data_IF_853470013011
#
_entry.id   IF_853470013011
#
_cell.length_a   1.000
_cell.length_b   1.000
_cell.length_c   1.000
_cell.angle_alpha   90.00
_cell.angle_beta   90.00
_cell.angle_gamma   90.00
#
_symmetry.space_group_name_H-M   'P 1'
#
loop_
_entity.id
_entity.type
_entity.pdbx_description
1 polymer ?
#
# COMPACT_ATOMS: atom_id res chain seq x y z
N UNK A 1 -1.96 18.87 -3.47
CA UNK A 1 -2.86 18.12 -2.14
C UNK A 1 -3.88 17.00 -2.44
N UNK A 2 -4.41 15.82 -1.56
CA UNK A 2 -4.90 15.11 -1.69
C UNK A 2 -5.65 14.53 -0.12
N UNK A 3 -6.82 14.58 -0.13
CA UNK A 3 -7.81 14.53 0.67
C UNK A 3 -8.58 13.05 0.60
N UNK A 4 -8.57 12.28 1.53
CA UNK A 4 -9.43 10.89 1.71
C UNK A 4 -9.71 11.31 3.28
N UNK A 5 -11.18 11.58 3.32
CA UNK A 5 -12.07 11.72 4.93
C UNK A 5 -12.57 10.81 5.43
N UNK A 6 -12.69 9.48 4.82
CA UNK A 6 -12.87 8.27 5.41
C UNK A 6 -12.31 6.70 3.52
N UNK A 7 -11.00 6.76 3.66
CA UNK A 7 -10.58 5.00 3.25
C UNK A 7 -10.84 4.43 4.30
N UNK A 8 -11.64 3.01 3.71
CA UNK A 8 -12.19 1.99 3.98
C UNK A 8 -13.76 2.20 4.39
N UNK A 9 -14.02 2.95 3.62
CA UNK A 9 -15.89 3.53 3.32
C UNK A 9 -16.54 2.17 4.33
N UNK A 10 -16.47 1.01 2.99
CA UNK A 10 -17.10 -0.12 3.44
C UNK A 10 -16.83 -0.62 4.89
N UNK A 11 -15.57 -0.56 5.30
CA UNK A 11 -15.08 -1.32 6.94
C UNK A 11 -15.82 0.12 8.18
N UNK A 12 -16.32 1.06 7.46
CA UNK A 12 -16.22 2.46 8.69
C UNK A 12 -18.08 1.92 8.64
N UNK A 13 -18.76 1.77 7.35
CA UNK A 13 -20.46 1.54 7.30
C UNK A 13 -20.72 0.38 7.92
N UNK A 14 -19.82 -0.70 7.86
CA UNK A 14 -20.02 -1.87 8.37
C UNK A 14 -19.76 -2.35 10.08
N UNK A 15 -19.00 -0.64 10.66
CA UNK A 15 -18.50 -0.78 12.22
C UNK A 15 -17.09 -1.43 12.07
N UNK A 16 -16.59 -2.31 10.83
CA UNK A 16 -15.32 -2.19 11.04
C UNK A 16 -14.56 -1.20 11.67
N UNK A 17 -13.16 -1.36 12.17
CA UNK A 17 -12.05 -0.40 12.96
C UNK A 17 -11.34 0.38 11.73
N UNK A 18 -11.19 -1.23 10.82
CA UNK A 18 -10.34 -0.75 9.49
C UNK A 18 -10.16 0.30 8.78
N UNK A 19 -10.63 1.29 9.17
CA UNK A 19 -11.17 2.95 8.51
C UNK A 19 -10.34 4.07 8.71
N UNK A 20 -9.84 4.80 7.91
CA UNK A 20 -8.57 5.81 8.32
C UNK A 20 -8.89 7.02 7.71
N UNK A 21 -8.42 8.12 8.03
CA UNK A 21 -8.59 9.66 7.16
C UNK A 21 -7.00 9.92 6.44
N UNK A 22 -7.01 10.02 5.23
CA UNK A 22 -5.63 10.06 4.14
C UNK A 22 -5.68 11.80 4.40
N UNK A 23 -4.13 12.18 4.57
CA UNK A 23 -4.12 13.33 3.62
C UNK A 23 -2.55 13.92 3.46
N UNK A 24 -2.59 13.81 2.01
CA UNK A 24 -1.26 13.90 1.34
C UNK A 24 -1.03 15.42 0.49
N UNK A 25 0.27 15.70 1.45
CA UNK A 25 0.62 17.08 0.16
C UNK A 25 1.76 16.42 -0.67
N UNK A 26 1.66 16.97 -1.81
CA UNK A 26 2.15 16.48 -2.81
C UNK A 26 2.59 18.07 -3.43
N UNK A 27 3.93 18.50 -3.80
CA UNK A 27 4.66 19.41 -4.31
C UNK A 27 5.04 19.36 -5.79
N UNK A 28 4.88 19.65 -6.58
CA UNK A 28 5.41 19.47 -8.47
C UNK A 28 4.84 17.69 -8.65
N UNK A 29 3.64 17.24 -7.75
CA UNK A 29 3.50 16.07 -8.46
C UNK A 29 4.06 14.80 -7.34
N UNK A 30 5.27 15.34 -6.31
CA UNK A 30 5.94 14.21 -5.37
C UNK A 30 4.92 14.51 -3.98
N UNK A 31 5.16 13.46 -3.54
CA UNK A 31 4.20 13.47 -2.09
C UNK A 31 5.18 13.40 -1.44
N UNK A 32 5.41 14.87 -0.37
CA UNK A 32 6.00 15.27 0.12
C UNK A 32 5.53 15.37 2.07
N UNK A 33 4.79 15.05 2.35
CA UNK A 33 3.95 14.77 3.65
C UNK A 33 3.03 13.75 3.47
N UNK A 34 2.74 13.01 4.96
CA UNK A 34 1.75 12.26 4.53
C UNK A 34 0.99 12.18 6.01
N UNK A 35 -0.34 11.74 6.24
CA UNK A 35 -0.91 11.92 7.47
C UNK A 35 -1.49 10.73 7.23
N UNK A 36 -1.67 9.46 8.03
CA UNK A 36 -2.84 8.53 8.49
C UNK A 36 -3.37 8.48 9.76
N UNK A 37 -4.49 8.36 9.56
CA UNK A 37 -5.05 8.76 11.10
C UNK A 37 -6.22 7.57 10.89
N UNK A 38 -5.90 6.41 11.86
CA UNK A 38 -7.09 5.24 12.01
C UNK A 38 -7.75 5.06 13.53
N UNK A 39 -8.63 6.49 13.75
CA UNK A 39 -9.33 6.90 14.66
C UNK A 39 -9.75 5.83 15.55
N UNK A 40 -10.12 4.71 15.30
CA UNK A 40 -10.76 3.29 16.38
C UNK A 40 -9.77 2.83 16.91
N UNK A 41 -8.50 3.38 16.59
CA UNK A 41 -7.04 1.94 17.26
C UNK A 41 -6.55 3.30 18.26
N UNK A 42 -6.71 4.60 17.66
CA UNK A 42 -5.94 5.51 18.29
C UNK A 42 -4.65 5.62 17.64
N UNK A 43 -4.23 5.34 16.41
CA UNK A 43 -3.11 5.50 16.21
C UNK A 43 -3.07 6.60 14.64
N UNK A 44 -2.25 7.24 14.77
CA UNK A 44 -1.83 8.68 13.80
C UNK A 44 -0.27 8.27 13.34
N UNK A 45 -0.15 8.23 12.26
CA UNK A 45 1.24 7.88 11.57
C UNK A 45 1.40 9.32 10.56
N UNK A 46 2.26 9.63 10.82
CA UNK A 46 2.89 11.16 9.76
C UNK A 46 4.17 10.93 9.42
N UNK A 47 4.77 11.74 8.19
CA UNK A 47 5.68 11.41 7.63
C UNK A 47 5.91 12.99 7.06
N UNK A 48 7.50 13.72 6.57
CA UNK A 48 7.80 14.70 6.09
C UNK A 48 8.76 13.87 4.94
N UNK A 49 9.04 14.31 4.05
CA UNK A 49 10.10 14.23 3.67
C UNK A 49 11.73 14.81 3.91
N UNK A 50 12.69 13.81 4.32
CA UNK A 50 13.72 13.59 5.02
C UNK A 50 13.94 13.29 6.12
N UNK A 51 12.43 13.45 6.77
CA UNK A 51 12.28 12.82 8.03
C UNK A 51 11.53 11.57 8.33
N UNK A 52 11.60 11.10 9.79
CA UNK A 52 11.47 9.39 9.83
C UNK A 52 9.55 9.22 10.06
N UNK A 53 9.13 8.11 9.68
CA UNK A 53 7.86 7.79 9.71
C UNK A 53 7.82 8.11 11.38
N UNK A 54 6.37 8.80 11.92
CA UNK A 54 5.94 9.30 13.24
C UNK A 54 4.73 8.12 13.78
N UNK A 55 5.07 7.40 14.62
CA UNK A 55 3.29 7.02 15.33
C UNK A 55 3.45 7.44 16.19
N UNK A 56 2.17 8.14 16.69
CA UNK A 56 1.62 9.21 17.57
C UNK A 56 2.82 9.75 18.45
N UNK A 57 3.74 10.07 17.79
CA UNK A 57 3.98 11.27 17.75
C UNK A 57 5.77 11.07 18.29
N UNK A 58 6.37 9.85 17.83
CA UNK A 58 7.18 8.97 18.65
C UNK A 58 7.81 8.12 17.10
N UNK A 59 9.00 8.22 16.95
CA UNK A 59 9.87 8.12 15.56
C UNK A 59 10.05 6.39 15.52
N UNK A 60 9.69 5.61 14.06
CA UNK A 60 9.87 4.23 14.24
C UNK A 60 11.26 4.48 13.26
N UNK A 61 11.80 3.40 13.61
CA UNK A 61 13.02 2.67 12.88
C UNK A 61 13.07 2.97 11.48
N UNK A 62 14.22 2.84 10.21
CA UNK A 62 13.73 2.07 9.17
C UNK A 62 13.24 1.14 8.97
N UNK A 63 12.91 0.79 8.02
CA UNK A 63 12.91 -0.57 7.25
C UNK A 63 14.38 -1.23 7.00
N UNK A 64 14.07 -2.25 7.50
CA UNK A 64 15.66 -3.32 7.17
C UNK A 64 14.83 -4.06 6.23
N UNK A 65 16.10 -4.47 5.10
CA UNK A 65 15.92 -5.46 3.73
C UNK A 65 15.30 -6.90 4.32
N UNK A 66 14.13 -7.15 3.97
CA UNK A 66 13.23 -8.88 4.42
C UNK A 66 13.22 -9.63 3.21
N UNK A 67 12.58 -10.66 3.41
CA UNK A 67 12.18 -12.11 2.42
C UNK A 67 10.80 -11.94 2.78
N UNK A 68 9.98 -12.09 1.30
CA UNK A 68 8.98 -12.12 1.16
C UNK A 68 8.08 -13.47 2.01
N UNK A 69 9.05 -14.70 1.58
CA UNK A 69 8.72 -16.03 2.85
C UNK A 69 8.29 -15.65 4.45
N UNK A 70 8.94 -14.50 4.87
CA UNK A 70 9.06 -14.08 6.31
C UNK A 70 8.21 -13.07 6.71
N UNK A 71 7.03 -12.32 5.61
CA UNK A 71 6.44 -11.42 5.42
C UNK A 71 4.52 -11.74 5.39
N UNK A 72 4.37 -10.99 5.98
CA UNK A 72 2.79 -10.67 5.66
C UNK A 72 2.85 -9.80 4.70
N UNK A 73 1.96 -9.81 3.42
CA UNK A 73 1.22 -9.00 2.88
C UNK A 73 -0.07 -8.83 2.78
N UNK A 74 -0.51 -7.24 2.12
CA UNK A 74 -1.67 -6.82 2.05
C UNK A 74 -2.25 -6.64 0.46
N UNK A 75 -3.29 -7.25 0.18
CA UNK A 75 -3.94 -7.00 -1.20
C UNK A 75 -4.89 -6.36 -1.31
N UNK A 76 -5.47 -5.36 -1.96
CA UNK A 76 -6.28 -4.75 -2.30
C UNK A 76 -7.54 -5.49 -2.42
N UNK A 77 -9.15 -5.35 -1.98
CA UNK A 77 -10.13 -6.47 -2.51
C UNK A 77 -10.39 -6.25 -4.02
N UNK A 78 -11.16 -7.18 -4.14
CA UNK A 78 -11.31 -7.31 -5.46
C UNK A 78 -12.44 -8.28 -5.96
N UNK A 79 -13.05 -8.11 -6.77
CA UNK A 79 -14.31 -9.04 -7.20
C UNK A 79 -13.82 -9.99 -8.40
N UNK A 80 -13.88 -11.26 -8.49
CA UNK A 80 -13.25 -12.19 -9.46
C UNK A 80 -14.03 -11.74 -10.81
N UNK A 81 -15.34 -10.68 -10.95
CA UNK A 81 -15.70 -10.64 -12.17
C UNK A 81 -15.49 -9.75 -12.69
N UNK A 82 -14.45 -8.63 -12.20
CA UNK A 82 -14.08 -7.11 -12.62
C UNK A 82 -13.56 -7.44 -14.03
N UNK A 83 -13.65 -6.59 -15.26
CA UNK A 83 -13.32 -6.59 -15.96
C UNK A 83 -12.47 -4.97 -16.44
N UNK A 84 -12.03 -4.44 -15.35
CA UNK A 84 -11.50 -3.11 -15.47
C UNK A 84 -10.04 -3.33 -15.46
N UNK A 85 -9.25 -2.27 -15.51
CA UNK A 85 -7.86 -2.38 -15.76
C UNK A 85 -6.82 -3.44 -15.56
N UNK A 86 -7.19 -3.83 -14.33
CA UNK A 86 -7.06 -5.10 -13.67
C UNK A 86 -7.66 -5.81 -13.62
N UNK A 87 -7.88 -6.80 -14.26
CA UNK A 87 -9.25 -8.08 -14.53
C UNK A 87 -9.32 -8.48 -13.19
N UNK A 88 -10.30 -8.84 -12.25
CA UNK A 88 -10.41 -9.91 -11.45
C UNK A 88 -9.54 -11.44 -11.82
N UNK A 89 -9.23 -11.66 -12.62
CA UNK A 89 -8.88 -13.35 -12.65
C UNK A 89 -7.34 -12.62 -12.56
N UNK A 90 -6.70 -11.97 -13.12
CA UNK A 90 -4.74 -11.63 -13.16
C UNK A 90 -4.74 -11.06 -11.48
N UNK A 91 -5.76 -10.45 -10.50
CA UNK A 91 -6.07 -10.38 -9.16
C UNK A 91 -5.61 -11.64 -8.37
N UNK A 92 -6.34 -12.68 -8.87
CA UNK A 92 -6.53 -13.73 -8.43
C UNK A 92 -5.45 -14.62 -8.65
N UNK A 93 -5.00 -14.42 -9.83
CA UNK A 93 -3.91 -14.93 -10.41
C UNK A 93 -2.48 -14.25 -9.25
N UNK A 94 -2.43 -13.17 -9.45
CA UNK A 94 -1.51 -12.71 -8.39
C UNK A 94 -1.32 -13.24 -6.75
N UNK A 95 -2.75 -13.01 -6.48
CA UNK A 95 -3.28 -13.55 -4.60
C UNK A 95 -2.45 -14.77 -4.82
N UNK A 96 -2.44 -15.72 -5.92
CA UNK A 96 -2.56 -17.43 -5.97
C UNK A 96 -0.98 -17.24 -5.75
N UNK A 97 -0.20 -16.78 -6.74
CA UNK A 97 1.17 -16.93 -6.64
C UNK A 97 1.96 -16.25 -5.39
N UNK A 98 1.23 -15.07 -4.48
CA UNK A 98 1.73 -14.68 -3.32
C UNK A 98 1.20 -15.82 -2.45
N UNK A 99 0.47 -16.22 -2.26
CA UNK A 99 -0.04 -17.28 -1.61
C UNK A 99 1.08 -18.44 -1.11
N UNK A 100 1.79 -18.67 -2.22
CA UNK A 100 2.71 -19.65 -2.08
C UNK A 100 4.01 -19.26 -2.20
N UNK A 101 4.43 -18.13 -1.87
CA UNK A 101 5.44 -17.93 -0.93
C UNK A 101 5.67 -17.05 0.10
N UNK A 102 4.78 -16.09 0.48
CA UNK A 102 4.22 -15.27 1.61
C UNK A 102 4.27 -16.09 2.91
N UNK A 103 4.68 -15.53 3.33
CA UNK A 103 4.07 -16.19 5.41
C UNK A 103 2.78 -16.21 5.39
N UNK A 104 2.45 -15.30 4.73
CA UNK A 104 0.49 -14.73 5.09
C UNK A 104 -0.29 -13.47 4.38
N UNK A 105 -1.21 -13.72 3.89
CA UNK A 105 -1.92 -12.76 2.86
C UNK A 105 -2.72 -11.67 4.02
N UNK A 106 -3.47 -10.62 3.74
CA UNK A 106 -4.59 -9.62 4.63
C UNK A 106 -5.56 -8.92 3.33
N UNK A 107 -6.41 -8.65 3.84
CA UNK A 107 -7.03 -7.74 2.47
C UNK A 107 -7.83 -6.72 3.77
N UNK A 108 -6.84 -5.73 4.21
CA UNK A 108 -7.80 -4.92 5.12
C UNK A 108 -8.87 -4.09 4.31
N UNK A 109 -9.08 -4.02 3.30
CA UNK A 109 -10.09 -3.03 3.05
C UNK A 109 -9.55 -1.62 2.71
N UNK A 110 -8.96 -1.22 3.14
CA UNK A 110 -8.18 0.27 2.98
C UNK A 110 -6.71 0.24 2.48
N UNK A 111 -6.42 1.32 1.43
CA UNK A 111 -5.51 1.36 0.81
C UNK A 111 -4.28 1.99 1.67
N UNK A 112 -5.26 3.18 2.20
CA UNK A 112 -3.92 3.72 3.26
C UNK A 112 -3.42 3.06 4.46
N UNK A 113 -4.64 1.78 5.29
CA UNK A 113 -3.99 1.28 6.27
C UNK A 113 -3.08 0.76 5.44
N UNK A 114 -3.02 -0.37 4.25
CA UNK A 114 -2.01 -1.35 3.91
C UNK A 114 -0.80 -0.25 3.73
N UNK A 115 -1.07 0.48 2.87
CA UNK A 115 0.72 1.28 3.08
C UNK A 115 0.93 1.86 4.40
N UNK A 116 0.03 2.16 5.19
CA UNK A 116 0.85 2.52 6.73
C UNK A 116 1.79 1.62 7.25
N UNK A 117 0.76 0.28 7.21
CA UNK A 117 1.21 -0.74 8.26
C UNK A 117 2.52 -1.52 6.93
N UNK A 118 2.61 -1.07 6.16
CA UNK A 118 4.28 -1.49 5.18
C UNK A 118 4.91 -0.60 6.23
N UNK A 119 4.88 1.13 6.05
CA UNK A 119 5.62 1.81 6.42
C UNK A 119 6.29 1.56 8.12
N UNK A 120 5.16 1.11 8.98
CA UNK A 120 5.44 0.71 10.09
C UNK A 120 6.34 -0.60 10.85
N UNK A 121 6.36 -1.11 9.19
CA UNK A 121 7.25 -2.70 9.60
C UNK A 121 6.33 -3.98 9.59
N UNK A 122 5.00 -3.46 9.65
CA UNK A 122 4.02 -4.79 10.11
C UNK A 122 3.49 -5.55 8.72
N UNK A 123 3.29 -5.02 7.72
CA UNK A 123 3.75 -5.83 6.51
C UNK A 123 4.84 -5.70 5.75
N UNK A 124 5.65 -6.56 5.24
CA UNK A 124 6.26 -6.58 4.46
C UNK A 124 6.32 -5.95 3.15
N UNK A 125 4.44 -5.96 2.95
CA UNK A 125 4.67 -5.39 1.38
C UNK A 125 3.12 -5.02 1.04
N UNK A 126 2.91 -4.46 0.59
CA UNK A 126 1.11 -4.31 -0.23
C UNK A 126 1.18 -3.63 -1.37
N UNK A 127 -0.01 -4.34 -2.52
CA UNK A 127 -0.78 -3.98 -3.80
C UNK A 127 -1.87 -3.51 -3.63
N UNK A 128 -2.14 -2.55 -4.26
CA UNK A 128 -3.54 -1.69 -4.86
C UNK A 128 -3.48 -1.48 -6.24
N UNK A 129 -4.60 -2.57 -6.44
CA UNK A 129 -5.15 -2.45 -8.18
C UNK A 129 -5.85 -1.16 -8.84
N UNK A 130 -5.83 -0.29 -7.88
CA UNK A 130 -6.65 0.86 -8.17
C UNK A 130 -5.93 1.98 -7.79
N UNK A 131 -7.09 3.31 -7.40
CA UNK A 131 -6.25 4.05 -6.47
C UNK A 131 -6.61 5.29 -7.19
N UNK A 132 -7.16 6.50 -6.39
CA UNK A 132 -7.01 7.95 -6.68
C UNK A 132 -5.99 8.45 -6.45
N UNK A 133 -5.23 9.30 -6.80
CA UNK A 133 -4.21 9.68 -5.94
C UNK A 133 -4.17 10.31 -4.30
N UNK A 134 -5.71 10.85 -3.63
CA UNK A 134 -6.00 10.67 -2.33
C UNK A 134 -5.62 9.55 -1.70
N UNK A 135 -5.63 8.20 -2.36
CA UNK A 135 -5.96 6.80 -1.75
C UNK A 135 -4.24 6.42 -0.94
N UNK A 136 -3.32 7.37 -2.03
CA UNK A 136 -2.01 6.59 -2.17
C UNK A 136 -1.34 7.49 -1.90
N UNK A 137 -1.55 9.19 -1.60
CA UNK A 137 -0.23 9.79 -1.51
C UNK A 137 0.46 10.47 -0.32
N UNK A 138 -0.49 10.01 0.70
CA UNK A 138 -0.25 10.19 2.04
C UNK A 138 0.40 8.53 2.49
N UNK A 139 0.43 7.56 2.12
CA UNK A 139 1.08 6.20 1.97
C UNK A 139 2.49 6.16 1.50
N UNK A 140 2.49 7.05 0.56
CA UNK A 140 3.28 6.92 -0.65
C UNK A 140 4.51 7.30 0.11
N UNK A 141 4.40 9.00 1.16
CA UNK A 141 5.15 9.58 1.92
C UNK A 141 5.59 9.03 2.98
N UNK A 142 4.78 8.34 3.45
CA UNK A 142 5.00 7.62 5.22
C UNK A 142 6.13 6.23 4.50
N UNK A 143 5.53 5.43 3.40
CA UNK A 143 6.54 4.16 3.07
C UNK A 143 7.97 5.23 2.29
N UNK A 144 8.06 5.97 2.04
CA UNK A 144 9.24 6.50 1.29
C UNK A 144 10.11 6.89 2.95
N UNK A 145 9.76 7.39 3.52
CA UNK A 145 10.28 8.06 4.82
C UNK A 145 10.85 6.93 5.56
N UNK A 146 9.86 6.29 5.41
CA UNK A 146 10.57 4.50 6.44
C UNK A 146 11.29 3.98 5.94
N UNK A 147 12.23 4.51 4.40
CA UNK A 147 13.12 3.42 3.87
C UNK A 147 12.38 2.07 2.62
N UNK A 148 10.74 2.05 2.47
CA UNK A 148 10.15 1.37 2.14
C UNK A 148 10.54 1.56 0.96
N UNK A 149 10.06 0.88 -0.64
CA UNK A 149 10.42 1.36 -2.02
C UNK A 149 8.61 1.26 -2.28
N UNK A 150 8.41 1.98 -3.46
CA UNK A 150 7.09 2.25 -3.63
C UNK A 150 7.12 2.72 -5.33
N UNK A 151 6.57 1.66 -6.13
CA UNK A 151 6.61 1.54 -7.11
C UNK A 151 5.13 1.34 -7.85
N UNK A 152 4.55 1.45 -9.28
CA UNK A 152 3.35 0.99 -9.75
C UNK A 152 3.47 -0.82 -9.76
N UNK A 153 3.05 -1.50 -10.46
CA UNK A 153 2.75 -2.98 -10.42
C UNK A 153 3.87 -3.65 -12.04
N UNK A 154 4.12 -2.20 -12.62
CA UNK A 154 4.64 -2.78 -13.89
C UNK A 154 6.29 -2.41 -13.45
N UNK A 155 6.37 -1.98 -12.04
CA UNK A 155 7.99 -1.76 -11.24
C UNK A 155 8.33 -0.19 -11.87
N UNK A 156 7.57 0.67 -12.43
CA UNK A 156 7.91 2.28 -12.36
C UNK A 156 7.50 2.73 -11.16
N UNK A 157 8.39 3.80 -11.18
CA UNK A 157 8.17 5.11 -9.83
C UNK A 157 7.21 5.16 -10.19
N UNK A 158 6.39 5.38 -8.33
CA UNK A 158 4.79 5.59 -8.49
C UNK A 158 4.92 6.94 -8.39
N UNK A 159 3.82 7.94 -9.32
CA UNK A 159 2.98 8.66 -9.98
C UNK A 159 1.82 9.42 -9.48
N UNK A 160 1.20 10.39 -9.48
CA UNK A 160 0.39 10.98 -8.94
C UNK A 160 -1.00 10.16 -10.12
N UNK A 161 -0.42 9.75 -11.51
CA UNK A 161 -1.09 9.15 -12.82
C UNK A 161 -1.29 7.83 -12.50
N UNK A 162 -0.45 7.02 -11.43
CA UNK A 162 -0.27 5.37 -11.03
C UNK A 162 -1.74 5.36 -11.01
N UNK A 163 -2.13 4.17 -11.69
CA UNK A 163 -3.34 3.94 -11.64
C UNK A 163 -3.31 2.02 -10.40
N UNK A 164 -2.16 2.08 -9.97
CA UNK A 164 -1.93 0.92 -8.86
C UNK A 164 -0.52 1.15 -8.08
N UNK A 165 -0.58 0.78 -6.90
CA UNK A 165 0.80 0.71 -6.14
C UNK A 165 1.19 -0.36 -5.67
N UNK A 166 2.66 -0.80 -5.81
CA UNK A 166 3.31 -1.49 -5.00
C UNK A 166 4.56 -1.30 -4.05
N UNK A 167 3.78 -1.06 -2.48
CA UNK A 167 4.76 -0.96 -1.29
C UNK A 167 5.46 -1.49 -0.96
N UNK A 168 6.60 -2.11 -0.59
CA UNK A 168 7.03 -2.63 0.49
C UNK A 168 8.71 -2.29 1.09
N UNK A 169 8.40 -3.42 1.90
CA UNK A 169 10.28 -2.86 2.19
C UNK A 169 11.47 -3.20 1.48
N UNK A 170 12.98 -3.22 1.45
CA UNK A 170 13.61 -3.71 0.18
C UNK A 170 13.70 -4.95 0.61
N UNK A 171 14.10 -5.56 -0.82
CA UNK A 171 13.87 -6.90 -1.47
C UNK A 171 12.70 -7.69 -1.36
N UNK A 172 11.58 -7.52 -0.14
CA UNK A 172 10.19 -7.56 -0.71
C UNK A 172 9.98 -6.84 -2.03
N UNK A 173 10.40 -5.62 -1.73
CA UNK A 173 9.75 -5.27 -3.28
C UNK A 173 10.12 -5.94 -4.19
N UNK A 174 11.40 -6.26 -5.03
CA UNK A 174 11.86 -7.11 -5.67
C UNK A 174 11.48 -8.38 -5.86
N UNK A 175 10.93 -9.33 -4.81
CA UNK A 175 10.12 -10.47 -4.96
C UNK A 175 8.71 -10.83 -5.24
N UNK A 176 8.30 -9.65 -4.88
CA UNK A 176 6.88 -9.24 -5.30
C UNK A 176 6.20 -8.27 -7.12
N UNK A 177 7.84 -8.07 -6.92
CA UNK A 177 7.92 -7.58 -8.34
C UNK A 177 8.36 -8.24 -9.57
N UNK A 178 9.35 -9.25 -8.94
CA UNK A 178 9.12 -10.73 -10.34
C UNK A 178 8.20 -11.33 -10.07
N UNK A 179 7.80 -11.56 -9.56
CA UNK A 179 6.20 -12.58 -9.58
C UNK A 179 5.12 -11.47 -10.18
N UNK A 180 4.90 -10.75 -10.34
CA UNK A 180 4.11 -10.00 -10.46
C UNK A 180 4.47 -10.06 -12.21
N UNK A 181 6.01 -10.05 -12.45
CA UNK A 181 6.04 -10.27 -14.23
C UNK A 181 5.91 -11.48 -14.67
N UNK A 182 6.55 -12.37 -13.48
CA UNK A 182 5.85 -13.78 -13.76
C UNK A 182 4.28 -14.56 -13.77
N UNK A 183 3.78 -13.01 -13.84
CA UNK A 183 1.93 -13.33 -14.03
C UNK A 183 1.79 -12.75 -15.01
N UNK A 184 2.48 -12.25 -16.09
CA UNK A 184 1.77 -11.52 -17.08
C UNK A 184 1.47 -10.41 -16.87
N UNK A 185 0.88 -9.96 -18.20
CA UNK A 185 0.13 -8.40 -18.27
C UNK A 185 -1.22 -9.01 -18.04
N UNK A 186 -2.26 -7.97 -17.04
CA UNK A 186 -3.69 -7.70 -16.75
C UNK A 186 -4.39 -7.80 -18.62
N UNK A 187 -3.82 -7.30 -19.26
CA UNK A 187 -4.64 -8.07 -20.17
C UNK A 187 -4.80 -9.28 -21.19
N UNK A 188 -3.93 -10.19 -20.35
CA UNK A 188 -4.24 -11.69 -20.36
C UNK A 188 -5.20 -12.24 -20.22
N UNK A 189 -6.13 -11.73 -19.40
CA UNK A 189 -6.88 -12.36 -18.31
C UNK A 189 -8.47 -11.68 -18.57
#
# INVERSE_FOLDING_TARGET
MGIDPVDGTFNYAAGSPMAAILLGLLHHGDPVAGLTWLPFIDERYTAVTGGPLMKNGVPRPRLAPAKLADSLVGVGTFSADSRGRFPGRYRLAVLENLSRVSSRLRMHGSTGIDLVYVADGILGGAISFGGHVWDHAAGVAQVRAAGGVVTNLAGKPWTPAARSVLAAAPGVHDEILELLRGTGEPEDY
#
